data_IF_773561310283
#
_entry.id   IF_773561310283
#
_cell.length_a   1.000
_cell.length_b   1.000
_cell.length_c   1.000
_cell.angle_alpha   90.00
_cell.angle_beta   90.00
_cell.angle_gamma   90.00
#
_symmetry.space_group_name_H-M   'P 1'
#
loop_
_entity.id
_entity.type
_entity.pdbx_description
1 polymer ?
#
# COMPACT_ATOMS: atom_id res chain seq x y z
N UNK A 1 42.89 -0.28 12.69
CA UNK A 1 41.83 0.13 13.32
C UNK A 1 40.29 0.24 11.98
N UNK A 2 41.03 0.28 10.84
CA UNK A 2 40.85 0.46 9.57
C UNK A 2 39.44 -0.53 9.22
N UNK A 3 39.95 -2.07 10.20
CA UNK A 3 39.19 -3.34 9.71
C UNK A 3 37.98 -3.29 10.68
N UNK A 4 37.77 -2.79 11.45
CA UNK A 4 36.88 -2.82 13.06
C UNK A 4 35.99 -1.49 12.64
N UNK A 5 36.08 -0.73 11.81
CA UNK A 5 35.10 0.04 11.07
C UNK A 5 34.58 -0.62 10.25
N UNK A 6 35.10 -1.21 9.03
CA UNK A 6 34.82 -2.06 7.95
C UNK A 6 33.75 -3.22 8.80
N UNK A 7 34.02 -3.78 9.61
CA UNK A 7 33.23 -4.67 10.55
C UNK A 7 31.72 -3.97 10.94
N UNK A 8 32.07 -3.00 11.62
CA UNK A 8 30.77 -2.28 11.98
C UNK A 8 29.74 -1.93 10.93
N UNK A 9 30.57 -1.12 9.78
CA UNK A 9 29.64 -0.56 8.79
C UNK A 9 28.59 -1.93 7.95
N UNK A 10 29.65 -2.71 7.64
CA UNK A 10 28.75 -4.85 6.86
C UNK A 10 27.70 -4.85 8.23
N UNK A 11 27.76 -4.48 9.40
CA UNK A 11 26.71 -5.09 10.60
C UNK A 11 25.51 -4.53 10.38
N UNK A 12 25.73 -2.80 9.99
CA UNK A 12 24.93 -1.89 10.08
C UNK A 12 24.04 -2.23 8.95
N UNK A 13 24.61 -2.32 7.70
CA UNK A 13 24.16 -2.82 6.44
C UNK A 13 22.81 -4.16 6.34
N UNK A 14 23.48 -4.99 7.38
CA UNK A 14 22.79 -5.93 7.46
C UNK A 14 21.68 -6.13 8.47
N UNK A 15 21.51 -5.44 9.38
CA UNK A 15 20.37 -5.14 9.99
C UNK A 15 19.53 -3.84 8.95
N UNK A 16 19.77 -3.01 8.80
CA UNK A 16 19.27 -1.89 7.55
C UNK A 16 18.47 -2.99 6.55
N UNK A 17 19.17 -3.45 5.45
CA UNK A 17 18.51 -4.85 5.45
C UNK A 17 17.15 -5.90 5.66
N UNK A 18 17.66 -6.19 6.99
CA UNK A 18 16.40 -6.79 7.53
C UNK A 18 15.16 -5.95 8.42
N UNK A 19 15.79 -4.74 8.32
CA UNK A 19 14.59 -4.02 9.10
C UNK A 19 13.84 -3.11 7.86
N UNK A 20 13.94 -2.92 6.05
CA UNK A 20 13.89 -2.33 5.22
C UNK A 20 13.29 -3.88 4.47
N UNK A 21 13.21 -5.34 4.73
CA UNK A 21 12.43 -6.38 4.55
C UNK A 21 11.15 -6.57 5.20
N UNK A 22 10.17 -5.88 4.41
CA UNK A 22 8.84 -6.17 5.04
C UNK A 22 8.18 -7.25 5.30
N UNK A 23 7.58 -7.39 6.68
CA UNK A 23 7.16 -8.65 7.01
C UNK A 23 6.32 -9.21 5.73
N UNK A 24 5.97 -10.25 5.87
CA UNK A 24 5.47 -11.33 4.85
C UNK A 24 3.85 -11.32 5.63
N UNK A 25 3.34 -10.54 4.68
CA UNK A 25 1.48 -10.00 4.78
C UNK A 25 1.30 -10.44 3.87
N UNK A 26 0.13 -11.43 4.21
CA UNK A 26 -0.91 -11.78 3.54
C UNK A 26 -2.40 -11.06 2.94
N UNK A 27 -2.59 -10.75 1.89
CA UNK A 27 -3.76 -10.23 1.40
C UNK A 27 -4.86 -11.10 1.74
N UNK A 28 -6.06 -10.29 2.25
CA UNK A 28 -7.11 -10.92 2.62
C UNK A 28 -8.30 -10.96 2.09
N UNK A 29 -8.52 -9.44 1.35
CA UNK A 29 -9.64 -8.95 0.81
C UNK A 29 -8.95 -8.02 -0.44
N UNK A 30 -9.89 -7.77 -1.58
CA UNK A 30 -9.39 -7.22 -2.58
C UNK A 30 -10.51 -6.18 -2.88
N UNK A 31 -10.36 -5.21 -3.42
CA UNK A 31 -11.96 -4.26 -3.57
C UNK A 31 -11.23 -3.77 -5.08
N UNK A 32 -12.64 -2.91 -5.89
CA UNK A 32 -12.21 -2.38 -6.84
C UNK A 32 -13.63 -1.18 -6.54
N UNK A 33 -13.02 -0.02 -6.60
CA UNK A 33 -14.18 0.93 -5.97
C UNK A 33 -13.98 2.22 -7.47
N UNK A 34 -14.97 2.36 -8.39
CA UNK A 34 -15.14 3.72 -9.62
C UNK A 34 -15.45 4.73 -8.85
N UNK A 35 -14.54 5.65 -9.39
CA UNK A 35 -14.75 7.01 -9.36
C UNK A 35 -15.32 7.49 -10.63
N UNK A 36 -16.91 7.84 -10.71
CA UNK A 36 -17.08 8.28 -12.22
C UNK A 36 -16.78 9.71 -12.16
N UNK A 37 -15.99 10.87 -13.08
CA UNK A 37 -15.36 11.99 -13.29
C UNK A 37 -16.82 12.63 -13.89
N UNK A 38 -17.67 12.62 -12.91
CA UNK A 38 -19.32 13.41 -13.33
C UNK A 38 -19.71 14.06 -11.89
N UNK A 39 -19.63 15.75 -11.97
CA UNK A 39 -20.39 16.32 -11.05
C UNK A 39 -20.99 16.41 -9.88
N UNK A 40 -22.44 15.42 -10.13
CA UNK A 40 -22.70 15.14 -9.14
C UNK A 40 -22.39 13.60 -8.82
N UNK A 41 -22.29 12.90 -9.26
CA UNK A 41 -21.89 11.58 -8.86
C UNK A 41 -20.41 11.14 -8.46
N UNK A 42 -19.59 12.13 -8.37
CA UNK A 42 -17.76 11.43 -7.82
C UNK A 42 -17.81 11.23 -6.50
N UNK A 43 -18.80 11.73 -5.52
CA UNK A 43 -18.98 11.78 -4.10
C UNK A 43 -19.31 10.12 -4.09
N UNK A 44 -19.87 9.59 -4.68
CA UNK A 44 -20.58 8.18 -3.77
C UNK A 44 -18.98 7.49 -4.38
N UNK A 45 -18.39 6.98 -5.27
CA UNK A 45 -17.61 6.81 -5.12
C UNK A 45 -16.13 7.19 -4.18
N UNK A 46 -15.35 8.34 -4.20
CA UNK A 46 -15.16 9.27 -3.52
C UNK A 46 -15.29 8.52 -1.89
N UNK A 47 -16.78 8.77 -1.10
CA UNK A 47 -17.28 7.83 0.08
C UNK A 47 -16.86 6.47 0.21
N UNK A 48 -17.29 5.60 -0.89
CA UNK A 48 -16.72 4.50 -0.87
C UNK A 48 -15.14 4.20 -0.39
N UNK A 49 -14.27 4.84 -1.28
CA UNK A 49 -12.86 4.40 -1.12
C UNK A 49 -12.71 5.32 0.36
N UNK A 50 -12.99 6.35 0.76
CA UNK A 50 -12.58 6.41 2.31
C UNK A 50 -13.09 5.74 3.13
N UNK A 51 -13.99 4.80 3.03
CA UNK A 51 -14.85 4.06 4.20
C UNK A 51 -13.38 2.89 3.91
N UNK A 52 -13.11 2.35 2.61
CA UNK A 52 -12.52 1.31 2.27
C UNK A 52 -11.25 1.45 3.17
N UNK A 53 -10.43 2.69 3.63
CA UNK A 53 -9.18 3.30 3.47
C UNK A 53 -9.69 2.62 5.15
N UNK A 54 -10.70 3.56 5.28
CA UNK A 54 -10.58 3.65 7.06
C UNK A 54 -11.08 2.25 7.91
N UNK A 55 -11.47 1.28 7.01
CA UNK A 55 -11.44 -0.40 7.19
C UNK A 55 -10.02 -1.01 7.23
N UNK A 56 -9.05 -0.51 6.72
CA UNK A 56 -7.90 -0.52 6.69
C UNK A 56 -7.70 -1.32 5.47
N UNK A 57 -8.32 -1.11 4.34
CA UNK A 57 -7.49 -1.33 3.10
C UNK A 57 -6.59 -0.04 2.51
N UNK A 58 -5.81 -0.76 1.72
CA UNK A 58 -4.42 0.54 0.99
C UNK A 58 -4.79 0.33 -0.74
N UNK A 59 -4.26 1.67 -0.94
CA UNK A 59 -4.25 1.18 -3.01
C UNK A 59 -3.72 0.97 -3.09
N UNK A 60 -3.17 0.03 -3.74
CA UNK A 60 -2.76 -1.16 -4.79
C UNK A 60 -2.12 -0.10 -6.67
N UNK A 61 -3.27 0.37 -6.92
CA UNK A 61 -3.19 0.69 -7.85
C UNK A 61 -4.37 1.37 -9.03
N UNK A 62 -4.50 2.57 -9.56
CA UNK A 62 -5.41 3.21 -10.42
C UNK A 62 -5.44 2.39 -11.84
N UNK A 63 -7.04 2.68 -12.47
CA UNK A 63 -6.78 2.45 -13.48
C UNK A 63 -7.60 4.09 -13.89
N UNK A 64 -7.14 4.05 -15.28
CA UNK A 64 -7.72 5.61 -16.21
C UNK A 64 -8.53 5.10 -16.50
N UNK A 65 -9.77 5.98 -17.22
CA UNK A 65 -11.06 5.22 -18.00
C UNK A 65 -11.11 6.48 -18.46
N UNK A 66 -12.11 6.62 -19.83
CA UNK A 66 -12.70 7.77 -20.20
C UNK A 66 -13.75 8.41 -19.43
N UNK A 67 -14.33 7.96 -18.80
CA UNK A 67 -15.52 8.94 -17.68
C UNK A 67 -15.21 8.55 -16.36
N UNK A 68 -13.74 8.25 -15.85
CA UNK A 68 -12.96 8.46 -14.13
C UNK A 68 -12.44 8.03 -14.22
N UNK A 69 -12.44 7.02 -13.16
CA UNK A 69 -10.83 6.34 -12.22
C UNK A 69 -11.28 4.91 -11.44
N UNK A 70 -10.89 3.62 -11.84
CA UNK A 70 -10.82 2.52 -10.81
C UNK A 70 -9.67 2.54 -9.61
N UNK A 71 -10.00 2.09 -8.57
CA UNK A 71 -8.85 2.25 -7.65
C UNK A 71 -8.90 0.69 -7.16
N UNK A 72 -7.93 -0.03 -7.75
CA UNK A 72 -7.79 -1.28 -6.54
C UNK A 72 -7.16 -1.12 -5.44
N UNK A 73 -8.02 -1.30 -4.56
CA UNK A 73 -7.77 -1.96 -2.99
C UNK A 73 -7.41 -2.98 -2.41
N UNK A 74 -6.81 -3.15 -1.78
CA UNK A 74 -6.20 -4.85 -0.84
C UNK A 74 -6.68 -4.51 0.41
N UNK A 75 -6.26 -5.23 0.91
CA UNK A 75 -6.23 -5.67 2.49
C UNK A 75 -5.11 -6.89 3.51
N UNK A 76 -4.66 -6.30 4.00
CA UNK A 76 -3.60 -7.31 4.39
C UNK A 76 -3.50 -7.57 5.84
N UNK A 77 -3.16 -8.58 6.29
CA UNK A 77 -3.05 -9.19 7.64
C UNK A 77 -1.34 -9.66 7.56
N UNK A 78 -0.67 -9.17 8.51
CA UNK A 78 0.77 -9.38 9.29
C UNK A 78 0.12 -11.23 9.22
N UNK A 79 1.31 -12.04 8.87
CA UNK A 79 0.90 -13.12 9.15
C UNK A 79 2.04 -13.33 10.35
N UNK A 80 1.35 -13.48 11.52
CA UNK A 80 1.95 -13.67 13.31
C UNK A 80 3.03 -14.58 13.32
#
# INVERSE_FOLDING_TARGET
MENESNSKIEKMEKDIKKLKKRQPRKMTAMKFVGVVFDPEKYKAGEAEINEALSNGFEVLRDFETGGGIVIALGKWENKG
#
